data_IF_155435631508
#
_entry.id   IF_155435631508
#
_cell.length_a   1.000
_cell.length_b   1.000
_cell.length_c   1.000
_cell.angle_alpha   90.00
_cell.angle_beta   90.00
_cell.angle_gamma   90.00
#
_symmetry.space_group_name_H-M   'P 1'
#
loop_
_entity.id
_entity.type
_entity.pdbx_description
1 polymer ?
#
# COMPACT_ATOMS: atom_id res chain seq x y z
N UNK A 1 0.60 -5.47 -19.78
CA UNK A 1 -0.53 -5.78 -18.41
C UNK A 1 0.57 -7.07 -17.78
N UNK A 2 0.56 -6.88 -16.57
CA UNK A 2 1.06 -8.11 -15.89
C UNK A 2 -0.33 -8.39 -15.00
N UNK A 3 -0.15 -9.99 -14.86
CA UNK A 3 -1.55 -10.33 -13.72
C UNK A 3 -0.67 -11.60 -12.79
N UNK A 4 -1.03 -11.45 -11.63
CA UNK A 4 -0.97 -12.72 -10.78
C UNK A 4 -2.43 -13.00 -9.95
N UNK A 5 -2.64 -14.16 -9.82
CA UNK A 5 -3.79 -15.35 -9.53
C UNK A 5 -3.93 -16.32 -9.05
N UNK A 6 -4.29 -15.98 -7.73
CA UNK A 6 -4.54 -16.89 -6.70
C UNK A 6 -5.99 -17.65 -6.95
N UNK A 7 -5.99 -18.82 -6.73
CA UNK A 7 -7.35 -19.57 -6.66
C UNK A 7 -7.26 -20.09 -5.39
N UNK A 8 -7.91 -20.13 -4.65
CA UNK A 8 -8.32 -20.98 -3.02
C UNK A 8 -9.25 -22.14 -3.93
N UNK A 9 -9.14 -23.24 -2.40
CA UNK A 9 -9.51 -24.93 -2.60
C UNK A 9 -11.09 -24.48 -2.60
N UNK A 10 -11.22 -23.22 -1.76
CA UNK A 10 -13.31 -22.68 -2.00
C UNK A 10 -13.52 -21.83 -3.16
N UNK A 11 -12.80 -21.73 -4.02
CA UNK A 11 -13.06 -21.32 -5.82
C UNK A 11 -12.86 -19.90 -5.34
N UNK A 12 -13.07 -19.03 -4.44
CA UNK A 12 -12.34 -17.73 -4.49
C UNK A 12 -11.11 -17.32 -4.84
N UNK A 13 -11.29 -16.36 -5.65
CA UNK A 13 -10.02 -16.06 -6.15
C UNK A 13 -9.73 -14.77 -5.91
N UNK A 14 -8.26 -14.41 -5.96
CA UNK A 14 -7.58 -13.10 -5.68
C UNK A 14 -6.80 -12.65 -6.97
N UNK A 15 -7.09 -10.97 -7.61
CA UNK A 15 -6.49 -11.52 -8.64
C UNK A 15 -5.76 -9.52 -8.58
N UNK A 16 -4.30 -9.63 -8.70
CA UNK A 16 -3.54 -8.07 -9.28
C UNK A 16 -3.28 -8.39 -10.47
N UNK A 17 -3.77 -6.96 -10.34
CA UNK A 17 -3.27 -6.19 -12.38
C UNK A 17 -2.20 -5.36 -12.08
N UNK A 18 -1.29 -5.39 -12.80
CA UNK A 18 -0.36 -4.10 -13.13
C UNK A 18 -0.54 -3.56 -14.47
N UNK A 19 -1.26 -2.67 -14.69
CA UNK A 19 -1.27 -2.31 -16.23
C UNK A 19 -0.44 -0.60 -16.05
N UNK A 20 0.52 -0.44 -17.23
CA UNK A 20 0.87 0.42 -17.62
C UNK A 20 0.95 0.54 -19.06
N UNK A 21 1.01 1.88 -19.79
CA UNK A 21 1.20 2.26 -21.52
C UNK A 21 2.49 1.49 -21.54
N UNK A 22 2.56 1.37 -23.06
CA UNK A 22 3.68 1.41 -23.74
C UNK A 22 4.09 2.04 -24.30
N UNK A 23 3.54 2.79 -24.45
CA UNK A 23 3.72 4.07 -25.97
C UNK A 23 3.29 5.30 -25.27
N UNK A 24 4.32 6.39 -26.24
CA UNK A 24 3.91 7.87 -25.18
C UNK A 24 2.87 8.40 -25.56
N UNK A 25 2.36 9.08 -25.00
CA UNK A 25 0.86 10.07 -25.50
C UNK A 25 0.96 11.02 -24.31
N UNK A 26 -0.35 11.82 -24.36
CA UNK A 26 -0.67 12.61 -23.20
C UNK A 26 -1.10 11.47 -21.93
N UNK A 27 -1.41 12.25 -20.82
CA UNK A 27 -1.62 11.69 -19.69
C UNK A 27 -3.01 11.31 -19.41
N UNK A 28 -3.83 12.03 -20.53
CA UNK A 28 -5.45 11.64 -20.58
C UNK A 28 -5.55 10.48 -21.46
N UNK A 29 -4.47 10.58 -22.80
CA UNK A 29 -4.89 9.33 -23.74
C UNK A 29 -4.22 7.82 -23.20
N UNK A 30 -2.93 8.11 -22.07
CA UNK A 30 -3.00 6.89 -21.27
C UNK A 30 -3.39 6.42 -20.61
N UNK A 31 -4.43 7.13 -19.93
CA UNK A 31 -5.57 6.68 -18.63
C UNK A 31 -6.24 6.33 -19.50
N UNK A 32 -6.91 6.51 -20.84
CA UNK A 32 -7.78 6.20 -21.09
C UNK A 32 -7.69 4.77 -21.95
N UNK A 33 -6.34 4.22 -22.20
CA UNK A 33 -5.97 3.26 -22.42
C UNK A 33 -5.81 1.90 -21.12
N UNK A 34 -5.19 2.88 -20.03
CA UNK A 34 -5.58 2.08 -18.83
C UNK A 34 -6.58 1.74 -18.31
N UNK A 35 -7.91 2.51 -18.75
CA UNK A 35 -9.00 2.29 -18.07
C UNK A 35 -10.04 1.10 -18.76
N UNK A 36 -9.38 1.14 -20.78
CA UNK A 36 -9.83 -0.14 -21.67
C UNK A 36 -9.16 -1.24 -20.64
N UNK A 37 -8.33 -1.11 -21.19
CA UNK A 37 -7.53 -2.21 -20.59
C UNK A 37 -7.63 -3.05 -19.17
N UNK A 38 -7.90 -1.81 -18.34
CA UNK A 38 -8.27 -2.80 -16.88
C UNK A 38 -9.73 -3.53 -17.37
N UNK A 39 -10.78 -2.53 -17.75
CA UNK A 39 -12.30 -2.97 -18.15
C UNK A 39 -12.13 -4.19 -18.75
N UNK A 40 -11.38 -4.23 -19.93
CA UNK A 40 -11.38 -5.95 -20.59
C UNK A 40 -10.43 -6.97 -19.80
N UNK A 41 -9.64 -6.74 -18.67
CA UNK A 41 -8.95 -7.56 -17.94
C UNK A 41 -10.19 -8.08 -17.27
N UNK A 42 -10.74 -7.18 -15.90
CA UNK A 42 -11.87 -7.61 -15.22
C UNK A 42 -13.51 -8.77 -16.05
N UNK A 43 -13.49 -7.48 -17.18
CA UNK A 43 -14.29 -8.95 -18.02
C UNK A 43 -14.06 -10.32 -18.43
N UNK A 44 -12.23 -10.05 -19.33
CA UNK A 44 -11.80 -11.44 -19.53
C UNK A 44 -11.72 -12.41 -18.42
N UNK A 45 -11.40 -11.96 -17.34
CA UNK A 45 -11.80 -12.81 -15.96
C UNK A 45 -13.02 -13.20 -16.07
N UNK A 46 -13.82 -13.05 -16.30
CA UNK A 46 -15.61 -13.02 -15.55
C UNK A 46 -16.15 -12.41 -14.75
N UNK A 47 -14.79 -11.49 -14.26
CA UNK A 47 -15.60 -10.37 -12.86
C UNK A 47 -16.41 -9.12 -13.50
N UNK A 48 -16.62 -8.36 -12.09
CA UNK A 48 -17.55 -7.36 -12.60
C UNK A 48 -16.13 -6.23 -11.83
N UNK A 49 -16.58 -4.78 -12.20
CA UNK A 49 -15.65 -3.76 -10.75
C UNK A 49 -16.01 -3.61 -9.90
N UNK A 50 -17.35 -4.24 -8.88
CA UNK A 50 -18.03 -4.82 -8.05
C UNK A 50 -16.61 -5.53 -7.55
N UNK A 51 -16.13 -6.35 -7.86
CA UNK A 51 -14.90 -7.06 -7.61
C UNK A 51 -13.35 -6.41 -6.81
N UNK A 52 -13.61 -5.16 -7.18
CA UNK A 52 -12.08 -4.18 -6.82
C UNK A 52 -12.27 -4.07 -5.09
N UNK A 53 -11.18 -4.16 -4.52
CA UNK A 53 -11.11 -3.93 -3.30
C UNK A 53 -10.04 -2.94 -2.88
N UNK A 54 -8.79 -3.47 -4.10
CA UNK A 54 -7.88 -2.09 -3.86
C UNK A 54 -7.64 -1.25 -5.17
N UNK A 55 -7.21 -0.09 -6.04
CA UNK A 55 -6.21 0.46 -7.33
C UNK A 55 -5.31 1.48 -6.43
N UNK A 56 -4.25 1.28 -6.89
CA UNK A 56 -3.16 2.39 -6.60
C UNK A 56 -2.70 3.09 -8.04
N UNK A 57 -2.69 4.38 -8.20
CA UNK A 57 -2.23 4.93 -9.54
C UNK A 57 -0.86 5.70 -9.13
N UNK A 58 0.06 4.99 -9.79
CA UNK A 58 1.68 6.11 -10.17
C UNK A 58 2.07 6.81 -11.11
N UNK A 59 1.38 8.11 -10.69
CA UNK A 59 1.11 9.08 -11.37
C UNK A 59 2.39 9.87 -11.61
N UNK A 60 3.03 10.64 -13.18
CA UNK A 60 4.04 10.84 -13.01
C UNK A 60 4.31 12.69 -12.66
N UNK A 61 3.02 12.99 -12.59
CA UNK A 61 2.88 14.81 -12.43
C UNK A 61 1.70 14.68 -11.95
N UNK A 62 1.19 13.93 -10.63
CA UNK A 62 -0.38 14.20 -10.00
C UNK A 62 -0.60 15.37 -9.82
N UNK A 63 -0.01 16.27 -9.79
CA UNK A 63 -0.28 17.69 -8.84
C UNK A 63 -1.30 17.91 -10.57
N UNK A 64 -1.06 18.31 -11.73
CA UNK A 64 -1.38 18.34 -12.97
C UNK A 64 -2.25 17.51 -13.20
N UNK A 65 -2.60 16.42 -13.18
CA UNK A 65 -2.88 15.33 -13.31
C UNK A 65 -4.54 14.72 -12.93
N UNK A 66 -4.61 15.44 -11.59
CA UNK A 66 -5.76 15.03 -10.58
C UNK A 66 -7.00 15.49 -11.29
N UNK A 67 -7.31 16.86 -11.34
CA UNK A 67 -8.82 16.98 -12.59
C UNK A 67 -9.05 15.67 -13.65
N UNK A 68 -7.63 15.00 -14.23
CA UNK A 68 -8.33 14.11 -15.24
C UNK A 68 -8.34 13.37 -14.47
N UNK A 69 -7.96 12.66 -13.42
CA UNK A 69 -8.34 11.45 -13.10
C UNK A 69 -9.69 11.40 -12.22
N UNK A 70 -10.05 12.54 -11.83
CA UNK A 70 -10.98 12.87 -11.00
C UNK A 70 -12.65 12.73 -11.94
N UNK A 71 -12.68 12.50 -13.72
CA UNK A 71 -13.11 12.79 -14.61
C UNK A 71 -13.00 11.09 -14.46
N UNK A 72 -12.62 10.26 -13.87
CA UNK A 72 -12.61 8.91 -14.56
C UNK A 72 -13.38 8.26 -12.99
N UNK A 73 -14.57 7.48 -13.50
CA UNK A 73 -15.34 6.97 -12.62
C UNK A 73 -14.47 5.46 -11.47
N UNK A 74 -13.60 5.05 -12.39
CA UNK A 74 -12.50 3.85 -11.50
C UNK A 74 -11.53 4.34 -11.16
N UNK A 75 -11.17 5.82 -11.17
CA UNK A 75 -9.55 6.43 -10.80
C UNK A 75 -10.28 7.12 -9.05
N UNK A 76 -11.22 8.12 -9.31
CA UNK A 76 -11.78 8.87 -8.12
C UNK A 76 -11.84 8.21 -6.42
N UNK A 77 -11.34 8.60 -5.33
CA UNK A 77 -11.10 8.07 -4.59
C UNK A 77 -12.75 7.95 -3.97
N UNK A 78 -13.39 8.92 -3.95
CA UNK A 78 -14.62 9.03 -3.39
C UNK A 78 -16.00 8.83 -4.52
N UNK A 79 -17.13 8.11 -3.58
CA UNK A 79 -17.99 8.48 -4.80
C UNK A 79 -17.90 7.34 -6.02
N UNK A 80 -17.24 6.03 -5.60
CA UNK A 80 -16.90 5.34 -6.96
C UNK A 80 -18.58 4.68 -6.68
N UNK A 81 -19.21 4.09 -8.01
CA UNK A 81 -20.08 3.46 -7.91
C UNK A 81 -20.30 1.77 -7.43
N UNK A 82 -18.55 1.87 -7.31
CA UNK A 82 -17.79 0.22 -6.85
C UNK A 82 -17.12 0.22 -5.79
N UNK A 83 -17.65 0.66 -4.58
CA UNK A 83 -16.57 0.87 -3.49
C UNK A 83 -15.64 0.18 -3.48
N UNK A 84 -14.27 1.06 -3.70
CA UNK A 84 -12.91 0.44 -3.21
C UNK A 84 -12.17 1.35 -2.56
N UNK A 85 -11.47 0.73 -1.58
CA UNK A 85 -9.81 1.82 -1.59
C UNK A 85 -8.99 2.24 -3.03
N UNK A 86 -8.56 3.44 -2.63
CA UNK A 86 -8.03 4.12 -4.05
C UNK A 86 -6.70 4.97 -3.43
N UNK A 87 -5.44 4.47 -4.11
CA UNK A 87 -4.30 5.35 -3.87
C UNK A 87 -4.43 6.09 -4.84
N UNK A 88 -4.16 7.70 -4.90
CA UNK A 88 -3.33 7.88 -6.06
C UNK A 88 -1.92 8.55 -5.33
N UNK A 89 -0.72 7.87 -6.01
CA UNK A 89 0.88 8.85 -5.63
C UNK A 89 1.36 9.10 -6.72
N UNK A 90 1.85 10.36 -6.45
CA UNK A 90 2.78 10.98 -7.78
C UNK A 90 4.11 10.36 -7.36
N UNK A 91 4.40 8.68 -8.01
CA UNK A 91 5.86 8.32 -8.55
C UNK A 91 5.93 8.18 -9.95
N UNK A 92 6.52 9.02 -10.60
CA UNK A 92 6.92 8.55 -12.12
C UNK A 92 6.98 7.08 -12.23
N UNK A 93 6.31 6.31 -12.92
CA UNK A 93 6.66 5.27 -13.26
C UNK A 93 7.56 5.17 -14.52
N UNK A 94 8.54 4.33 -14.75
CA UNK A 94 9.32 4.09 -16.30
C UNK A 94 8.69 4.49 -17.50
N UNK A 95 9.70 5.14 -18.36
CA UNK A 95 9.04 6.00 -19.73
C UNK A 95 8.73 4.46 -19.96
N UNK A 96 7.50 4.05 -21.59
CA UNK A 96 7.05 6.03 -21.81
C UNK A 96 5.46 6.13 -20.94
N UNK A 97 5.57 5.26 -19.71
CA UNK A 97 4.20 5.57 -18.98
C UNK A 97 4.22 6.91 -18.19
N UNK A 98 3.20 7.33 -18.17
CA UNK A 98 2.64 8.59 -17.06
C UNK A 98 1.87 8.17 -16.00
N UNK A 99 1.25 7.10 -16.42
CA UNK A 99 0.84 6.87 -14.99
C UNK A 99 0.27 4.81 -15.12
N UNK A 100 0.48 4.33 -14.03
CA UNK A 100 0.65 3.12 -14.13
C UNK A 100 -0.78 2.51 -12.69
N UNK A 101 -1.95 1.45 -13.53
CA UNK A 101 -2.71 0.91 -12.66
C UNK A 101 -2.09 -0.01 -12.30
N UNK A 102 -2.11 -0.32 -10.40
CA UNK A 102 -1.83 -1.52 -9.38
C UNK A 102 -3.44 -1.35 -8.91
N UNK A 103 -4.17 -3.12 -9.66
CA UNK A 103 -5.24 -3.13 -9.23
C UNK A 103 -5.31 -4.93 -8.23
N UNK A 104 -6.09 -4.43 -7.03
CA UNK A 104 -6.21 -5.93 -6.67
C UNK A 104 -7.98 -6.22 -6.69
N UNK A 105 -8.63 -7.36 -6.72
CA UNK A 105 -9.67 -7.83 -6.78
C UNK A 105 -9.93 -9.10 -5.86
N UNK A 106 -11.08 -9.43 -5.40
CA UNK A 106 -11.28 -10.18 -5.07
C UNK A 106 -12.71 -10.93 -5.40
N UNK A 107 -12.58 -12.48 -5.74
CA UNK A 107 -14.57 -12.76 -6.28
C UNK A 107 -14.74 -14.34 -5.47
N UNK A 108 -15.50 -14.30 -5.61
CA UNK A 108 -16.23 -15.33 -4.82
C UNK A 108 -17.57 -16.09 -5.32
N UNK A 109 -17.29 -16.89 -6.27
CA UNK A 109 -18.58 -17.86 -6.96
C UNK A 109 -19.43 -17.96 -6.29
N UNK A 110 -19.63 -18.15 -5.12
CA UNK A 110 -20.95 -18.40 -3.90
C UNK A 110 -21.65 -17.35 -3.33
N UNK A 111 -21.16 -15.79 -3.21
CA UNK A 111 -21.89 -14.45 -3.12
C UNK A 111 -21.36 -13.52 -3.23
N UNK A 112 -21.70 -12.46 -3.78
CA UNK A 112 -21.11 -10.87 -3.68
C UNK A 112 -20.67 -10.14 -2.68
N UNK A 113 -19.33 -9.38 -3.11
CA UNK A 113 -18.85 -9.07 -1.99
C UNK A 113 -19.68 -8.27 -0.94
N UNK A 114 -19.52 -8.36 0.46
CA UNK A 114 -19.91 -7.34 1.81
C UNK A 114 -18.85 -6.34 1.89
N UNK A 115 -19.01 -5.08 1.21
CA UNK A 115 -18.29 -4.12 1.20
C UNK A 115 -18.66 -2.65 1.94
N UNK A 116 -18.22 -2.29 2.88
CA UNK A 116 -18.51 -1.02 3.43
C UNK A 116 -17.22 0.04 2.86
N UNK A 117 -17.05 1.58 2.74
CA UNK A 117 -16.48 2.54 2.56
C UNK A 117 -16.83 3.53 3.41
N UNK A 118 -15.59 4.02 4.24
CA UNK A 118 -16.19 5.12 5.28
C UNK A 118 -14.66 6.13 5.02
N UNK A 119 -14.75 7.30 4.34
CA UNK A 119 -13.80 8.24 3.90
C UNK A 119 -12.86 7.07 3.42
N UNK A 120 -11.57 7.31 3.32
CA UNK A 120 -10.46 6.88 2.53
C UNK A 120 -10.44 5.24 3.11
N UNK A 121 -10.93 4.79 3.89
CA UNK A 121 -11.42 3.33 4.37
C UNK A 121 -12.16 2.41 3.88
N UNK A 122 -11.92 0.96 3.23
CA UNK A 122 -12.41 0.44 2.39
C UNK A 122 -12.50 -0.98 3.48
N UNK A 123 -13.97 -1.10 3.78
CA UNK A 123 -13.80 -2.62 5.10
C UNK A 123 -14.54 -3.88 3.77
N UNK A 124 -13.70 -5.16 3.54
CA UNK A 124 -14.35 -6.39 3.29
C UNK A 124 -14.75 -7.23 4.28
N UNK A 125 -15.77 -7.47 4.47
CA UNK A 125 -16.03 -8.85 5.31
C UNK A 125 -15.95 -10.29 5.01
N UNK A 126 -15.44 -11.04 5.48
CA UNK A 126 -15.03 -12.49 4.91
C UNK A 126 -14.87 -13.56 5.74
N UNK A 127 -16.37 -13.80 6.19
CA UNK A 127 -16.49 -14.60 7.65
C UNK A 127 -16.65 -13.94 9.05
N UNK A 128 -15.61 -14.38 9.54
CA UNK A 128 -15.11 -13.81 10.96
C UNK A 128 -14.19 -12.33 10.75
N UNK A 129 -13.19 -12.70 9.62
CA UNK A 129 -12.55 -11.79 9.72
C UNK A 129 -13.13 -10.24 8.39
N UNK A 130 -12.64 -9.42 8.82
CA UNK A 130 -12.96 -8.30 8.03
C UNK A 130 -11.41 -7.17 7.67
N UNK A 131 -11.53 -6.94 6.39
CA UNK A 131 -10.56 -6.24 5.94
C UNK A 131 -10.16 -5.46 5.70
N UNK A 132 -9.30 -4.59 6.06
CA UNK A 132 -9.04 -2.63 6.03
C UNK A 132 -8.33 -2.45 5.62
N UNK A 133 -8.79 -1.30 3.75
CA UNK A 133 -7.70 -0.69 3.39
C UNK A 133 -7.69 0.82 3.30
N UNK A 134 -7.09 1.43 4.28
CA UNK A 134 -6.98 3.12 3.90
C UNK A 134 -6.00 3.09 3.19
N UNK A 135 -5.95 4.73 2.29
CA UNK A 135 -5.42 5.19 1.28
C UNK A 135 -5.35 6.59 1.06
N UNK A 136 -4.18 7.13 0.78
CA UNK A 136 -4.01 8.56 0.85
C UNK A 136 -4.38 9.30 1.65
N UNK A 137 -3.60 8.60 3.45
CA UNK A 137 -3.88 9.23 4.77
C UNK A 137 -2.60 10.61 4.81
N UNK A 138 -2.97 12.16 5.01
CA UNK A 138 -2.41 13.00 4.84
C UNK A 138 -2.44 13.84 6.01
N UNK A 139 -1.85 14.69 6.49
CA UNK A 139 -2.01 15.61 7.51
C UNK A 139 -1.43 17.31 6.75
N UNK A 140 -1.34 17.72 6.06
CA UNK A 140 -0.88 18.76 4.71
C UNK A 140 -1.04 20.26 5.77
N UNK A 141 -1.67 20.06 6.60
CA UNK A 141 -1.90 22.02 7.29
C UNK A 141 -1.00 21.82 8.66
N UNK A 142 0.24 20.99 9.21
CA UNK A 142 0.92 20.93 9.88
C UNK A 142 2.33 21.07 9.23
N UNK A 143 3.49 21.83 10.01
CA UNK A 143 4.68 21.78 9.67
C UNK A 143 5.69 20.73 10.03
N UNK A 144 6.53 20.07 8.75
CA UNK A 144 7.24 19.22 8.70
C UNK A 144 6.78 18.03 8.93
N UNK A 145 7.65 17.50 8.10
CA UNK A 145 7.29 15.54 7.99
C UNK A 145 6.53 14.60 9.23
N UNK A 146 7.66 15.65 10.33
CA UNK A 146 7.76 14.72 11.56
C UNK A 146 6.00 15.35 12.49
N UNK A 147 5.65 16.41 12.05
CA UNK A 147 3.92 16.49 12.63
C UNK A 147 3.08 16.18 11.90
N UNK A 148 3.53 15.86 10.20
CA UNK A 148 2.52 15.52 9.59
C UNK A 148 2.19 13.72 9.89
N UNK A 149 3.56 13.51 10.05
CA UNK A 149 3.46 11.72 10.52
C UNK A 149 2.63 11.56 11.90
N UNK A 150 2.94 12.32 12.89
CA UNK A 150 2.05 12.37 14.02
C UNK A 150 0.37 12.51 13.95
N UNK A 151 -0.09 13.87 12.84
CA UNK A 151 -1.36 13.76 12.36
C UNK A 151 -1.85 12.37 11.33
N UNK A 152 -1.14 12.04 11.02
CA UNK A 152 -0.83 10.22 10.20
C UNK A 152 -2.24 9.79 10.87
N UNK A 153 -1.10 9.34 11.87
CA UNK A 153 -1.07 8.16 12.73
C UNK A 153 -2.62 8.52 13.47
N UNK A 154 -2.32 9.84 13.96
CA UNK A 154 -3.72 10.33 14.46
C UNK A 154 -5.09 10.22 14.08
N UNK A 155 -5.04 10.38 12.78
CA UNK A 155 -6.67 10.41 11.71
C UNK A 155 -6.48 8.50 11.50
N UNK A 156 -5.54 7.58 11.68
CA UNK A 156 -5.50 6.82 11.51
C UNK A 156 -5.87 5.73 12.28
N UNK A 157 -5.35 6.14 14.01
CA UNK A 157 -6.01 5.71 15.06
C UNK A 157 -7.60 5.68 15.20
N UNK A 158 -7.99 7.16 14.77
CA UNK A 158 -9.52 6.78 14.97
C UNK A 158 -10.51 6.13 13.97
N UNK A 159 -9.54 6.02 12.96
CA UNK A 159 -9.57 4.59 12.02
C UNK A 159 -10.33 3.50 12.71
N UNK A 160 -8.50 3.30 13.61
CA UNK A 160 -8.64 1.77 13.76
C UNK A 160 -9.54 2.08 15.12
N UNK A 161 -9.63 2.81 15.98
CA UNK A 161 -10.97 2.60 17.71
C UNK A 161 -12.30 2.48 16.90
N UNK A 162 -12.55 3.32 15.60
CA UNK A 162 -13.78 3.54 15.34
C UNK A 162 -14.24 1.57 14.60
N UNK A 163 -13.61 0.74 14.46
CA UNK A 163 -13.37 -0.65 14.43
C UNK A 163 -12.80 -1.63 15.28
N UNK A 164 -12.54 -0.91 16.38
CA UNK A 164 -12.52 -1.80 17.68
C UNK A 164 -11.14 -2.48 17.29
N UNK A 165 -9.97 -1.84 16.41
CA UNK A 165 -8.55 -2.46 16.45
C UNK A 165 -7.15 -0.90 17.21
N UNK A 166 -6.54 -2.32 17.28
CA UNK A 166 -5.45 -1.58 17.60
C UNK A 166 -3.92 -1.36 16.24
N UNK A 167 -2.97 -0.55 16.37
CA UNK A 167 -2.06 -0.31 15.45
C UNK A 167 -1.14 -1.56 15.79
N UNK A 168 -1.05 -2.06 16.60
CA UNK A 168 -0.60 -3.30 16.80
C UNK A 168 -0.75 -4.68 16.44
N UNK A 169 -1.69 -4.97 17.21
CA UNK A 169 -2.50 -6.00 16.89
C UNK A 169 -3.00 -6.13 15.68
N UNK A 170 -3.49 -5.54 15.02
CA UNK A 170 -4.21 -5.64 13.54
C UNK A 170 -3.85 -5.28 12.61
N UNK A 171 -3.25 -4.04 12.27
CA UNK A 171 -2.41 -3.66 11.16
C UNK A 171 -0.65 -4.36 10.72
N UNK A 172 -1.10 -4.21 9.43
CA UNK A 172 -0.63 -5.99 8.86
C UNK A 172 0.69 -5.28 8.09
N UNK A 173 0.46 -4.21 7.34
CA UNK A 173 1.29 -3.45 6.40
C UNK A 173 1.16 -1.91 6.20
N UNK A 174 1.40 -1.63 6.02
CA UNK A 174 1.72 -0.08 5.87
C UNK A 174 2.52 0.52 4.70
N UNK A 175 2.50 1.58 3.68
CA UNK A 175 3.43 2.11 3.24
C UNK A 175 3.14 3.64 2.93
N UNK A 176 4.53 4.28 3.22
CA UNK A 176 4.70 5.68 3.28
C UNK A 176 5.58 6.14 2.39
N UNK A 177 4.87 7.20 1.64
CA UNK A 177 5.45 7.83 0.43
C UNK A 177 5.75 9.82 1.35
N UNK A 178 7.33 9.52 1.56
CA UNK A 178 8.10 11.07 1.48
C UNK A 178 7.96 11.97 0.34
N UNK A 179 7.75 12.90 0.28
CA UNK A 179 7.93 13.82 -0.88
C UNK A 179 9.55 14.75 -0.78
N UNK A 180 10.28 14.37 -1.68
CA UNK A 180 11.24 14.76 -1.75
C UNK A 180 11.93 13.96 -0.36
N UNK A 181 12.34 12.47 -0.58
CA UNK A 181 12.93 11.53 0.42
C UNK A 181 13.70 12.28 1.25
N UNK A 182 15.09 12.71 0.34
CA UNK A 182 16.23 13.25 1.47
C UNK A 182 16.02 13.99 2.24
N UNK A 183 14.79 15.16 2.16
CA UNK A 183 15.10 16.07 2.94
C UNK A 183 13.94 15.93 3.96
N UNK A 184 12.67 14.93 3.62
CA UNK A 184 12.05 14.75 4.54
C UNK A 184 11.58 13.31 5.04
N UNK A 185 12.55 12.06 4.89
CA UNK A 185 12.39 10.91 5.31
C UNK A 185 12.74 11.12 7.01
N UNK A 186 13.88 11.80 7.48
CA UNK A 186 14.22 11.86 9.16
C UNK A 186 13.59 12.08 9.93
N UNK A 187 12.11 13.21 9.81
CA UNK A 187 11.00 13.79 10.37
C UNK A 187 10.48 12.39 10.30
N UNK A 188 9.95 11.83 8.98
CA UNK A 188 8.90 10.67 9.39
C UNK A 188 9.39 9.22 9.84
N UNK A 189 10.35 8.79 9.51
CA UNK A 189 11.12 7.92 11.16
C UNK A 189 10.74 8.14 12.28
N UNK A 190 11.59 9.31 12.46
CA UNK A 190 11.48 9.42 14.22
C UNK A 190 9.72 9.75 14.50
N UNK A 191 8.73 10.28 13.82
CA UNK A 191 7.97 10.38 14.56
C UNK A 191 6.76 8.99 14.32
N UNK A 192 7.21 8.25 13.15
CA UNK A 192 6.97 6.73 13.30
C UNK A 192 7.48 6.41 14.74
N UNK A 193 9.01 6.01 14.62
CA UNK A 193 9.46 5.36 15.73
C UNK A 193 8.72 5.49 17.30
N UNK A 194 8.55 6.99 17.68
CA UNK A 194 7.81 7.85 18.71
C UNK A 194 6.19 6.23 18.52
N UNK A 195 5.42 6.51 18.20
CA UNK A 195 4.35 5.93 17.69
C UNK A 195 4.76 4.67 17.80
N UNK A 196 5.26 4.06 16.92
CA UNK A 196 5.33 2.42 17.11
C UNK A 196 5.95 2.06 18.68
N UNK A 197 6.73 2.61 19.52
CA UNK A 197 7.49 2.07 20.90
C UNK A 197 5.68 2.59 21.94
N UNK A 198 5.10 3.83 22.01
CA UNK A 198 4.33 4.00 22.41
C UNK A 198 3.14 2.96 21.99
N UNK A 199 2.95 2.58 21.18
CA UNK A 199 1.80 1.71 20.91
C UNK A 199 2.38 -0.61 21.00
N UNK A 200 3.98 -0.28 21.86
CA UNK A 200 4.29 -1.73 22.52
C UNK A 200 4.54 -2.02 20.81
N UNK A 201 5.11 -1.43 19.97
CA UNK A 201 5.49 -2.52 18.60
C UNK A 201 6.91 -2.12 18.52
N UNK A 202 7.92 -2.73 19.71
CA UNK A 202 9.35 -3.22 19.82
C UNK A 202 10.12 -4.19 19.17
N UNK A 203 11.11 -4.03 19.58
CA UNK A 203 11.83 -4.93 18.50
C UNK A 203 12.20 -6.61 19.69
N UNK A 204 11.76 -6.41 20.65
CA UNK A 204 10.84 -7.43 22.01
C UNK A 204 9.63 -8.17 21.27
N UNK A 205 8.75 -7.33 20.63
CA UNK A 205 7.32 -8.06 20.42
C UNK A 205 7.53 -8.16 19.08
N UNK A 206 7.41 -6.85 18.25
CA UNK A 206 7.68 -6.94 16.48
C UNK A 206 7.34 -5.36 16.28
N UNK A 207 7.19 -5.15 14.91
CA UNK A 207 7.26 -4.02 13.78
C UNK A 207 5.92 -4.76 12.84
N UNK A 208 5.49 -3.31 12.15
CA UNK A 208 4.92 -3.70 11.20
C UNK A 208 5.37 -4.11 9.50
N UNK A 209 5.00 -5.16 9.11
CA UNK A 209 5.97 -4.81 7.41
C UNK A 209 5.83 -2.96 6.88
N UNK A 210 6.75 -2.65 6.45
CA UNK A 210 6.42 -1.62 5.84
C UNK A 210 7.37 -0.81 4.66
N UNK A 211 6.89 -0.33 4.09
CA UNK A 211 7.75 0.56 2.68
C UNK A 211 7.90 2.21 3.07
N UNK A 212 8.89 2.64 2.96
CA UNK A 212 9.57 4.13 3.09
C UNK A 212 9.69 4.63 1.81
N UNK A 213 9.41 5.55 0.49
CA UNK A 213 10.12 5.62 -0.31
C UNK A 213 9.91 7.02 -0.83
N UNK A 214 10.34 7.27 -1.67
CA UNK A 214 9.83 8.55 -2.56
C UNK A 214 8.04 8.82 -2.80
N UNK A 215 7.76 9.31 -2.66
CA UNK A 215 6.33 9.90 -3.76
C UNK A 215 5.20 10.55 -3.08
N UNK A 216 4.39 11.50 -3.32
CA UNK A 216 3.39 12.22 -2.69
C UNK A 216 2.00 12.38 -3.37
N UNK A 217 1.63 13.29 -2.40
CA UNK A 217 -0.11 12.97 -2.73
C UNK A 217 -0.12 14.48 -3.72
N UNK A 218 -1.43 14.33 -4.21
CA UNK A 218 -1.69 15.80 -4.67
C UNK A 218 -2.00 17.15 -3.92
N UNK A 219 -1.83 16.61 -2.63
CA UNK A 219 -1.74 18.10 -1.54
C UNK A 219 -0.31 18.64 -1.75
N UNK A 220 0.15 19.92 -1.90
CA UNK A 220 1.45 20.35 -2.22
C UNK A 220 2.01 20.32 -1.23
N UNK A 221 1.54 20.83 -0.14
CA UNK A 221 1.53 20.79 1.28
C UNK A 221 2.37 19.83 2.03
N UNK A 222 1.64 18.65 1.22
CA UNK A 222 1.45 16.95 2.59
C UNK A 222 3.33 16.74 1.89
N UNK A 223 3.90 16.82 2.90
CA UNK A 223 5.16 16.19 2.78
C UNK A 223 5.30 14.79 3.11
N UNK A 224 4.16 13.93 3.60
CA UNK A 224 3.97 12.53 3.73
C UNK A 224 3.02 12.16 3.79
N UNK A 225 2.85 10.79 2.74
CA UNK A 225 1.71 10.59 3.09
C UNK A 225 1.52 9.13 2.93
N UNK A 226 0.18 8.21 3.58
CA UNK A 226 0.69 6.55 4.06
C UNK A 226 -0.75 5.90 3.65
N UNK A 227 -0.52 4.43 2.70
CA UNK A 227 -1.52 3.59 2.71
C UNK A 227 -1.16 2.52 3.90
N UNK A 228 -2.54 1.85 4.37
CA UNK A 228 -2.64 1.23 5.38
C UNK A 228 -3.41 0.17 5.29
N UNK A 229 -2.88 -1.55 5.45
CA UNK A 229 -3.81 -2.34 5.22
C UNK A 229 -3.79 -3.17 6.89
N UNK A 230 -5.61 -3.53 7.48
CA UNK A 230 -5.42 -3.76 8.38
C UNK A 230 -6.44 -4.97 8.76
N UNK A 231 -6.48 -6.12 9.15
CA UNK A 231 -7.77 -7.21 9.58
C UNK A 231 -7.67 -7.43 11.18
N UNK A 232 -9.31 -7.36 11.39
CA UNK A 232 -9.95 -7.68 12.15
C UNK A 232 -10.38 -8.92 12.14
N UNK A 233 -9.96 -8.92 13.53
CA UNK A 233 -11.12 -10.62 13.84
C UNK A 233 -9.14 -11.70 13.15
N UNK A 234 -8.13 -11.44 12.84
CA UNK A 234 -6.86 -12.01 12.55
C UNK A 234 -6.54 -12.67 14.21
N UNK A 235 -5.93 -14.01 13.96
CA UNK A 235 -5.37 -14.27 15.66
C UNK A 235 -3.67 -14.14 15.60
N UNK A 236 -3.70 -13.65 16.68
CA UNK A 236 -1.88 -13.77 16.45
C UNK A 236 -1.30 -15.52 16.27
N UNK A 237 -1.74 -16.41 16.72
CA UNK A 237 -0.81 -17.65 16.00
C UNK A 237 -1.03 -17.65 14.49
N UNK A 238 -2.11 -16.73 13.63
CA UNK A 238 -2.18 -16.87 12.05
C UNK A 238 -0.98 -15.98 11.59
N UNK A 239 -0.48 -14.83 12.49
CA UNK A 239 0.70 -14.48 11.80
C UNK A 239 1.97 -14.30 12.11
N UNK A 240 2.70 -14.44 11.31
CA UNK A 240 4.20 -14.94 11.48
C UNK A 240 5.09 -13.60 10.86
N UNK A 241 5.88 -12.85 11.64
CA UNK A 241 7.09 -11.79 11.34
C UNK A 241 8.06 -12.89 11.07
N UNK A 242 8.80 -12.48 9.29
CA UNK A 242 9.50 -12.68 8.87
C UNK A 242 10.90 -11.95 8.93
N UNK A 243 11.89 -12.73 8.96
CA UNK A 243 13.13 -12.07 10.03
C UNK A 243 14.53 -13.02 8.59
N UNK A 244 15.18 -11.92 8.13
CA UNK A 244 16.06 -12.70 6.88
C UNK A 244 17.85 -12.47 8.15
N UNK A 245 17.84 -12.86 9.00
CA UNK A 245 19.02 -12.49 9.87
C UNK A 245 20.61 -12.74 9.36
N UNK A 246 20.33 -13.99 8.51
CA UNK A 246 21.61 -14.23 8.01
C UNK A 246 21.94 -13.19 6.38
N UNK A 247 21.00 -12.62 5.87
CA UNK A 247 21.52 -11.98 4.93
C UNK A 247 20.85 -10.60 4.81
N UNK A 248 20.02 -10.24 5.51
CA UNK A 248 19.71 -8.78 5.88
C UNK A 248 19.53 -8.61 7.83
N UNK A 249 19.76 -7.34 7.88
CA UNK A 249 20.30 -6.51 9.84
C UNK A 249 18.59 -6.84 10.22
N UNK A 250 18.12 -7.04 11.32
CA UNK A 250 17.11 -6.70 11.80
C UNK A 250 16.74 -4.88 11.70
N UNK A 251 15.97 -4.22 11.21
CA UNK A 251 16.03 -2.71 10.37
C UNK A 251 15.95 -1.97 11.54
N UNK A 252 15.59 -1.98 12.50
CA UNK A 252 16.08 -1.61 14.33
C UNK A 252 17.27 -1.16 14.51
N UNK A 253 18.45 -1.70 14.04
CA UNK A 253 20.25 -1.77 14.17
C UNK A 253 20.56 -0.37 13.30
N UNK A 254 19.80 -0.13 12.47
CA UNK A 254 20.43 1.23 11.33
C UNK A 254 18.80 2.57 11.89
N UNK A 255 18.40 2.15 12.50
CA UNK A 255 17.16 3.01 13.15
C UNK A 255 15.86 3.17 12.51
N UNK A 256 15.69 2.39 12.06
CA UNK A 256 13.97 1.82 10.93
C UNK A 256 13.31 1.17 11.97
N UNK A 257 12.52 1.01 11.76
CA UNK A 257 11.48 0.54 12.66
C UNK A 257 10.61 -0.75 11.61
N UNK A 258 11.12 -1.65 11.03
CA UNK A 258 10.00 -2.49 10.20
C UNK A 258 10.27 -4.07 10.28
N UNK A 259 9.39 -4.82 10.13
CA UNK A 259 9.42 -6.09 9.74
C UNK A 259 9.91 -6.34 8.16
N UNK A 260 10.81 -7.30 7.79
CA UNK A 260 11.27 -7.59 6.53
C UNK A 260 10.03 -8.37 5.60
N UNK A 261 9.70 -9.01 6.48
CA UNK A 261 8.03 -9.18 5.83
C UNK A 261 7.06 -9.79 7.18
N UNK A 262 6.06 -10.13 6.83
CA UNK A 262 4.69 -11.09 7.82
C UNK A 262 3.90 -11.57 6.91
N UNK A 263 3.51 -13.19 7.51
CA UNK A 263 2.91 -13.87 6.46
C UNK A 263 1.66 -13.72 7.46
N UNK A 264 0.16 -13.96 7.21
CA UNK A 264 -0.93 -14.17 7.36
C UNK A 264 -1.50 -15.67 6.60
N UNK A 265 -1.87 -16.08 7.68
CA UNK A 265 -2.15 -17.73 7.78
C UNK A 265 -3.59 -18.15 7.69
N UNK A 266 -4.39 -18.01 6.58
CA UNK A 266 -5.81 -18.68 6.52
C UNK A 266 -5.94 -19.63 6.06
N UNK A 267 -7.29 -20.40 6.34
CA UNK A 267 -7.41 -21.95 6.06
C UNK A 267 -7.12 -22.17 4.64
N UNK A 268 -6.96 -21.57 3.86
CA UNK A 268 -6.68 -22.17 2.30
C UNK A 268 -5.62 -21.51 1.85
N UNK A 269 -4.84 -20.48 2.18
CA UNK A 269 -3.86 -19.79 1.72
C UNK A 269 -3.14 -19.20 2.85
N UNK A 270 -1.77 -18.17 2.21
CA UNK A 270 -0.89 -17.57 3.12
C UNK A 270 -1.00 -16.18 2.22
N UNK A 271 -1.37 -14.96 3.05
CA UNK A 271 -0.43 -13.63 2.15
C UNK A 271 0.74 -13.38 3.10
N UNK A 272 1.63 -13.29 2.08
CA UNK A 272 3.10 -12.97 2.69
C UNK A 272 3.45 -11.50 2.26
N UNK A 273 3.21 -10.32 3.10
CA UNK A 273 3.56 -8.87 3.11
C UNK A 273 5.35 -8.95 3.25
N UNK A 274 5.93 -8.75 1.84
CA UNK A 274 7.47 -8.30 2.20
C UNK A 274 7.07 -6.69 1.61
N UNK A 275 8.63 -6.01 2.70
CA UNK A 275 8.61 -4.91 3.00
C UNK A 275 9.98 -4.79 1.88
N UNK A 276 9.88 -2.89 2.01
CA UNK A 276 10.82 -2.49 1.17
C UNK A 276 12.48 -2.78 1.42
N UNK A 277 12.84 -3.26 0.17
CA UNK A 277 14.03 -4.43 0.31
C UNK A 277 14.77 -3.40 -0.44
N UNK A 278 16.32 -3.24 0.07
CA UNK A 278 17.55 -2.56 -0.51
C UNK A 278 18.53 -3.48 -0.24
N UNK A 279 19.88 -2.89 -1.14
CA UNK A 279 21.05 -3.55 -1.14
C UNK A 279 21.58 -2.89 -0.12
N UNK A 280 21.16 -3.93 1.11
CA UNK A 280 22.29 -3.16 2.61
C UNK A 280 22.21 -4.37 2.94
N UNK A 281 23.52 -4.78 3.28
CA UNK A 281 24.04 -5.70 4.64
C UNK A 281 23.47 -6.06 5.55
N UNK A 282 24.23 -6.90 6.49
CA UNK A 282 23.65 -7.21 8.25
C UNK A 282 24.16 -6.49 9.26
N UNK A 283 24.74 -5.09 9.05
CA UNK A 283 25.13 -4.34 9.83
C UNK A 283 24.05 -2.59 9.61
N UNK A 284 23.81 -2.99 7.83
CA UNK A 284 22.99 -1.85 7.78
C UNK A 284 23.66 -1.42 6.63
N UNK A 285 24.78 -1.45 6.14
CA UNK A 285 25.45 -0.25 5.20
C UNK A 285 25.06 -0.86 3.38
N UNK A 286 25.37 -0.12 2.97
CA UNK A 286 24.77 0.37 1.66
C UNK A 286 25.75 -1.12 0.43
N UNK A 287 25.52 -1.93 0.24
CA UNK A 287 26.03 -3.00 -0.71
C UNK A 287 26.15 -2.34 -2.16
N UNK A 288 27.35 -2.57 -2.86
CA UNK A 288 27.76 -1.80 -3.97
C UNK A 288 27.00 -0.63 -4.29
N UNK A 289 27.87 0.40 -3.28
CA UNK A 289 27.03 1.80 -4.18
C UNK A 289 27.65 2.14 -5.18
N UNK A 290 26.68 2.71 -5.61
CA UNK A 290 26.97 3.59 -7.13
C UNK A 290 26.56 2.76 -8.46
N UNK A 291 26.44 1.28 -8.05
CA UNK A 291 26.76 -0.18 -8.95
C UNK A 291 24.58 -0.24 -9.30
N UNK A 292 23.71 0.03 -9.64
CA UNK A 292 22.23 -0.23 -9.89
C UNK A 292 22.09 -1.66 -10.11
N UNK A 293 23.05 -1.86 -10.93
CA UNK A 293 22.57 -3.32 -11.38
C UNK A 293 23.01 -4.78 -10.38
N UNK A 294 24.20 -4.27 -9.70
CA UNK A 294 24.14 -5.25 -8.61
C UNK A 294 23.44 -4.58 -7.31
N UNK A 295 23.40 -3.71 -7.41
CA UNK A 295 22.29 -3.25 -6.07
C UNK A 295 21.29 -4.42 -6.89
N UNK A 296 20.50 -3.93 -8.21
CA UNK A 296 19.15 -4.81 -8.06
C UNK A 296 19.56 -6.35 -8.13
N UNK A 297 20.59 -7.30 -8.75
CA UNK A 297 20.91 -8.35 -8.49
C UNK A 297 20.38 -8.85 -6.81
N UNK A 298 20.85 -7.93 -6.30
CA UNK A 298 20.96 -8.93 -4.53
C UNK A 298 19.77 -8.36 -4.28
N UNK A 299 18.93 -7.46 -4.73
CA UNK A 299 17.50 -6.91 -3.84
C UNK A 299 16.47 -8.23 -4.21
#
# INVERSE_FOLDING_TARGET
>A
MQCSRFLGSGGVEEIQWIIRPTQYATFETQLEWVRRAYEQAVESAGMTMNTAVWRRFLCSDLLNQTELLEKQAFAVPDNQPNKCAVSWVCQPPVAPSKVTLWAQHVFDPAAALKKTKHGKTLSLHRGELTHHWTTGVTTPNVDGSYNQTLGIFGQYDEVLEANNLTLADNVVRTWFFAQNVDANYAGLVEARNEVFDDCGLTAKTHYIASTGIEGGSCEVTARTMMDAYAICGVQPQQITHLHAQDYLSPTHIYGVAFERGTSIAYRDRKHIFISGTASIDSHGEIVYPGDVFQQLDRT
#
